data_IF_235329639132
#
_entry.id   IF_235329639132
#
_cell.length_a   1.000
_cell.length_b   1.000
_cell.length_c   1.000
_cell.angle_alpha   90.00
_cell.angle_beta   90.00
_cell.angle_gamma   90.00
#
_symmetry.space_group_name_H-M   'P 1'
#
loop_
_entity.id
_entity.type
_entity.pdbx_description
1 polymer ?
#
# COMPACT_ATOMS: atom_id res chain seq x y z
N UNK A 1 -8.00 -29.79 54.24
CA UNK A 1 -9.13 -29.02 53.63
C UNK A 1 -7.80 -27.91 52.96
N UNK A 2 -7.59 -27.88 51.86
CA UNK A 2 -8.18 -27.19 50.47
C UNK A 2 -8.33 -25.44 50.34
N UNK A 3 -7.81 -24.82 49.18
CA UNK A 3 -7.09 -23.89 49.26
C UNK A 3 -5.90 -23.32 49.97
N UNK A 4 -4.63 -23.59 49.11
CA UNK A 4 -4.47 -22.51 48.06
C UNK A 4 -3.62 -23.24 46.87
N UNK A 5 -3.78 -24.35 46.32
CA UNK A 5 -3.24 -25.19 45.07
C UNK A 5 -4.15 -24.03 43.93
N UNK A 6 -3.95 -22.82 43.55
CA UNK A 6 -4.68 -22.16 42.39
C UNK A 6 -3.92 -20.68 41.95
N UNK A 7 -2.77 -20.99 41.46
CA UNK A 7 -1.64 -19.82 41.51
C UNK A 7 -0.81 -21.32 39.63
N UNK A 8 -1.81 -21.62 39.68
CA UNK A 8 -1.23 -22.48 38.43
C UNK A 8 -1.73 -22.48 36.94
N UNK A 9 -2.88 -21.21 37.21
CA UNK A 9 -3.47 -21.27 35.54
C UNK A 9 -3.56 -19.76 35.07
N UNK A 10 -2.48 -19.06 34.49
CA UNK A 10 -2.34 -17.68 34.09
C UNK A 10 -1.43 -16.98 33.25
N UNK A 11 -0.70 -18.33 33.00
CA UNK A 11 0.37 -18.03 32.06
C UNK A 11 -0.07 -19.15 30.40
N UNK A 12 -1.64 -18.95 30.43
CA UNK A 12 -1.60 -18.93 28.70
C UNK A 12 -1.28 -17.96 28.29
N UNK A 13 -0.01 -18.04 27.96
CA UNK A 13 0.90 -16.80 26.87
C UNK A 13 0.34 -17.05 25.55
N UNK A 14 -0.93 -15.83 25.52
CA UNK A 14 -1.52 -15.30 24.15
C UNK A 14 -0.09 -15.18 23.22
N UNK A 15 0.26 -16.23 22.74
CA UNK A 15 1.18 -15.93 21.89
C UNK A 15 0.31 -15.64 20.77
N UNK A 16 0.47 -14.12 20.86
CA UNK A 16 0.00 -13.52 19.57
C UNK A 16 1.33 -13.64 18.55
N UNK A 17 1.08 -14.33 17.53
CA UNK A 17 1.23 -14.61 16.76
C UNK A 17 0.94 -13.26 15.69
N UNK A 18 1.80 -12.74 16.27
CA UNK A 18 1.98 -11.56 14.87
C UNK A 18 2.03 -12.28 13.80
N UNK A 19 1.15 -12.73 12.97
CA UNK A 19 1.96 -13.23 11.52
C UNK A 19 2.28 -11.97 10.99
N UNK A 20 3.40 -11.67 10.71
CA UNK A 20 4.36 -10.87 9.62
C UNK A 20 3.84 -11.24 8.55
N UNK A 21 2.50 -10.26 8.29
CA UNK A 21 2.37 -10.75 7.03
C UNK A 21 3.03 -9.62 6.40
N UNK A 22 3.85 -10.14 5.61
CA UNK A 22 4.72 -9.53 4.63
C UNK A 22 3.89 -8.87 3.38
N UNK A 23 4.43 -7.55 3.60
CA UNK A 23 3.85 -6.79 2.45
C UNK A 23 3.81 -6.95 0.86
N UNK A 24 2.78 -7.62 0.66
CA UNK A 24 2.35 -8.33 -0.42
C UNK A 24 3.18 -7.76 -1.34
N UNK A 25 2.96 -6.32 -1.77
CA UNK A 25 4.40 -5.57 -2.80
C UNK A 25 5.67 -5.88 -2.85
N UNK A 26 6.23 -6.06 -1.84
CA UNK A 26 6.92 -6.63 -1.41
C UNK A 26 7.54 -7.86 -2.02
N UNK A 27 6.50 -8.79 -2.24
CA UNK A 27 6.59 -10.31 -2.25
C UNK A 27 6.51 -10.48 -4.40
N UNK A 28 6.14 -9.54 -4.67
CA UNK A 28 6.49 -9.16 -5.78
C UNK A 28 7.83 -9.19 -6.94
N UNK A 29 7.98 -9.30 -7.96
CA UNK A 29 9.11 -8.97 -8.45
C UNK A 29 8.87 -6.77 -8.89
N UNK A 30 10.24 -6.15 -8.96
CA UNK A 30 10.31 -5.09 -8.96
C UNK A 30 9.14 -4.70 -10.08
N UNK A 31 9.37 -4.56 -11.17
CA UNK A 31 8.45 -4.61 -12.35
C UNK A 31 6.84 -4.36 -12.06
N UNK A 32 6.67 -5.73 -11.50
CA UNK A 32 4.89 -5.95 -11.16
C UNK A 32 4.76 -5.32 -10.30
N UNK A 33 5.43 -4.61 -9.09
CA UNK A 33 5.26 -3.49 -8.04
C UNK A 33 4.69 -2.42 -8.57
N UNK A 34 5.59 -1.59 -9.50
CA UNK A 34 5.39 -0.19 -10.05
C UNK A 34 5.02 -0.64 -10.93
N UNK A 35 3.96 -1.43 -11.50
CA UNK A 35 2.69 -1.66 -12.70
C UNK A 35 1.31 -1.71 -11.90
N UNK A 36 1.66 -2.32 -10.75
CA UNK A 36 0.34 -2.48 -9.74
C UNK A 36 -0.31 -1.27 -9.27
N UNK A 37 0.82 -0.58 -8.36
CA UNK A 37 0.97 0.60 -8.01
C UNK A 37 0.17 1.71 -9.15
N UNK A 38 1.21 1.67 -10.11
CA UNK A 38 0.46 2.17 -11.46
C UNK A 38 -1.15 2.58 -11.89
N UNK A 39 -1.06 1.39 -11.72
CA UNK A 39 -2.27 0.66 -12.18
C UNK A 39 -3.60 0.99 -11.29
N UNK A 40 -3.25 0.98 -9.58
CA UNK A 40 -3.76 1.47 -8.94
C UNK A 40 -4.62 2.73 -8.65
N UNK A 41 -2.89 3.76 -8.36
CA UNK A 41 -3.20 5.19 -8.63
C UNK A 41 -3.71 5.78 -9.92
N UNK A 42 -3.73 5.29 -11.31
CA UNK A 42 -4.57 5.68 -12.22
C UNK A 42 -6.21 5.37 -12.26
N UNK A 43 -6.21 4.26 -11.35
CA UNK A 43 -8.05 4.13 -11.32
C UNK A 43 -8.33 4.66 -9.76
N UNK A 44 -7.63 5.29 -8.85
CA UNK A 44 -7.62 6.39 -7.70
C UNK A 44 -8.21 7.78 -8.80
N UNK A 45 -7.12 7.75 -9.34
CA UNK A 45 -7.37 9.18 -10.19
C UNK A 45 -8.43 9.38 -11.03
N UNK A 46 -9.16 8.48 -11.89
CA UNK A 46 -10.14 8.15 -12.05
C UNK A 46 -11.06 8.07 -11.56
N UNK A 47 -11.53 7.76 -10.33
CA UNK A 47 -12.42 7.11 -9.05
C UNK A 47 -13.01 8.73 -8.61
N UNK A 48 -11.68 9.64 -8.25
CA UNK A 48 -11.61 11.25 -7.92
C UNK A 48 -12.22 12.07 -8.87
N UNK A 49 -11.98 11.96 -10.08
CA UNK A 49 -12.34 12.99 -11.17
C UNK A 49 -10.95 13.15 -11.33
N UNK A 50 -10.13 13.10 -11.20
CA UNK A 50 -8.35 13.96 -11.26
C UNK A 50 -7.72 13.38 -12.29
N UNK A 51 -7.86 12.30 -13.06
CA UNK A 51 -7.26 11.52 -13.85
C UNK A 51 -6.85 12.89 -15.37
N UNK A 52 -5.50 12.70 -15.96
CA UNK A 52 -5.13 13.26 -16.90
C UNK A 52 -4.07 12.14 -17.18
N UNK A 53 -4.45 11.56 -18.66
CA UNK A 53 -3.53 10.98 -19.17
C UNK A 53 -2.19 11.44 -19.48
N UNK A 54 -0.97 10.37 -18.85
CA UNK A 54 -1.24 9.13 -18.96
C UNK A 54 -1.86 8.52 -17.39
N UNK A 55 -1.34 9.49 -16.78
CA UNK A 55 -2.12 9.33 -15.13
C UNK A 55 -0.74 8.44 -14.16
N UNK A 56 -1.41 8.51 -12.86
CA UNK A 56 -0.37 7.70 -11.85
C UNK A 56 0.53 8.73 -10.76
N UNK A 57 0.66 9.96 -11.45
CA UNK A 57 1.42 11.06 -11.03
C UNK A 57 1.31 11.03 -9.23
N UNK A 58 0.25 10.93 -8.64
CA UNK A 58 -0.62 10.95 -7.80
C UNK A 58 0.34 10.60 -6.52
N UNK A 59 0.59 9.29 -6.50
CA UNK A 59 1.53 8.16 -5.70
C UNK A 59 2.34 8.74 -5.57
N UNK A 60 3.17 9.50 -6.31
CA UNK A 60 4.49 9.74 -5.99
C UNK A 60 4.21 11.31 -5.21
N UNK A 61 3.60 12.11 -5.39
CA UNK A 61 3.30 13.37 -4.86
C UNK A 61 2.64 13.11 -3.59
N UNK A 62 1.47 12.29 -3.19
CA UNK A 62 1.45 11.67 -2.29
C UNK A 62 2.11 11.01 -1.47
N UNK A 63 3.28 10.02 -1.81
CA UNK A 63 4.27 9.20 -0.83
C UNK A 63 5.32 10.58 -0.34
N UNK A 64 5.89 11.18 -1.15
CA UNK A 64 6.75 12.23 -1.43
C UNK A 64 6.48 13.48 -0.73
N UNK A 65 5.33 13.29 0.67
CA UNK A 65 5.50 14.76 1.27
C UNK A 65 4.40 16.01 0.61
N UNK A 66 4.43 15.86 -0.67
CA UNK A 66 3.99 17.13 -1.23
C UNK A 66 2.48 17.31 -1.37
N UNK A 67 1.68 17.92 0.20
CA UNK A 67 0.19 17.60 0.44
C UNK A 67 0.00 19.16 -0.08
N UNK A 68 0.83 19.70 -1.39
CA UNK A 68 0.10 20.70 -1.85
C UNK A 68 -0.72 20.53 -3.09
N UNK A 69 -0.99 19.64 -3.48
CA UNK A 69 -1.98 19.55 -4.10
C UNK A 69 -3.88 19.17 -3.90
N UNK A 70 -4.15 19.82 -4.36
CA UNK A 70 -6.05 20.30 -4.08
C UNK A 70 -6.50 18.90 -3.95
N UNK A 71 -5.74 17.58 -3.62
CA UNK A 71 -6.57 16.21 -3.80
C UNK A 71 -6.10 15.81 -2.55
N UNK A 72 -7.04 15.20 -1.87
CA UNK A 72 -6.89 14.91 -0.21
C UNK A 72 -5.79 13.65 -0.40
N UNK A 73 -4.67 13.09 0.17
CA UNK A 73 -3.70 12.02 -0.27
C UNK A 73 -4.54 10.96 0.53
N UNK A 74 -5.20 11.28 1.71
CA UNK A 74 -6.18 9.91 2.19
C UNK A 74 -6.98 9.80 1.57
N UNK A 75 -8.30 10.57 0.53
CA UNK A 75 -9.71 9.70 -0.47
C UNK A 75 -8.15 9.00 -1.25
N UNK A 76 -7.48 9.48 -1.73
CA UNK A 76 -6.43 8.73 -2.90
C UNK A 76 -5.88 7.45 -2.46
N UNK A 77 -5.42 7.34 -1.56
CA UNK A 77 -4.59 6.26 -0.87
C UNK A 77 -6.10 5.13 -0.46
N UNK A 78 -6.88 5.63 -0.34
CA UNK A 78 -8.43 4.53 -0.16
C UNK A 78 -9.05 4.46 -1.74
N UNK A 79 -9.11 5.18 -2.44
CA UNK A 79 -9.49 4.74 -4.03
C UNK A 79 -8.25 3.79 -4.28
N UNK A 80 -7.26 4.21 -4.17
CA UNK A 80 -6.11 2.74 -4.53
C UNK A 80 -6.06 1.62 -3.85
N UNK A 81 -6.35 1.83 -2.48
CA UNK A 81 -6.51 0.27 -1.86
C UNK A 81 -7.64 -0.34 -2.50
N UNK A 82 -8.98 0.49 -2.87
CA UNK A 82 -9.84 -0.41 -3.39
C UNK A 82 -9.32 -1.01 -4.95
N UNK A 83 -8.77 -0.64 -5.37
CA UNK A 83 -8.28 -0.98 -7.01
C UNK A 83 -7.62 -1.93 -6.68
N UNK A 84 -6.52 -2.16 -5.73
CA UNK A 84 -5.57 -3.13 -5.68
C UNK A 84 -6.32 -4.36 -5.24
N UNK A 85 -7.68 -4.60 -4.86
CA UNK A 85 -8.46 -5.32 -4.25
C UNK A 85 -8.94 -6.30 -5.51
N UNK A 86 -8.52 -5.12 -6.64
CA UNK A 86 -9.10 -6.34 -8.48
C UNK A 86 -7.68 -7.37 -8.57
N UNK A 87 -6.61 -7.20 -7.75
CA UNK A 87 -5.41 -7.31 -8.48
C UNK A 87 -4.99 -8.77 -7.47
N UNK A 88 -5.07 -10.04 -7.91
CA UNK A 88 -5.25 -11.16 -7.17
C UNK A 88 -4.32 -11.30 -6.27
N UNK A 89 -3.15 -10.45 -6.56
CA UNK A 89 -1.61 -10.74 -5.27
C UNK A 89 -1.76 -9.79 -4.29
N UNK A 90 -2.81 -9.31 -4.28
CA UNK A 90 -3.18 -7.70 -3.72
C UNK A 90 -4.26 -7.41 -3.27
N UNK A 91 -5.14 -8.54 -3.00
CA UNK A 91 -6.37 -8.93 -2.38
C UNK A 91 -6.82 -8.20 -1.06
N UNK A 92 -5.37 -8.43 -0.23
CA UNK A 92 -5.11 -8.24 1.19
C UNK A 92 -4.15 -7.24 1.80
N UNK A 93 -4.06 -6.29 0.90
CA UNK A 93 -3.05 -5.58 1.34
C UNK A 93 -3.80 -4.16 1.77
N UNK A 94 -2.98 -3.89 2.91
CA UNK A 94 -3.75 -2.85 3.55
C UNK A 94 -3.39 -1.79 3.80
N UNK A 95 -3.76 -0.33 4.15
CA UNK A 95 -3.10 0.89 3.64
C UNK A 95 -1.58 0.90 4.05
N UNK A 96 -1.39 0.26 5.66
CA UNK A 96 -0.07 0.91 5.96
C UNK A 96 0.67 0.38 4.83
N UNK A 97 0.76 -1.02 4.24
CA UNK A 97 1.70 -1.78 3.52
C UNK A 97 1.30 -1.29 2.10
N UNK A 98 0.56 -0.20 1.75
CA UNK A 98 0.40 0.53 0.52
C UNK A 98 1.21 1.82 0.52
N UNK A 99 1.33 2.35 2.20
CA UNK A 99 1.92 3.62 2.05
C UNK A 99 3.27 3.27 2.83
N UNK A 100 3.91 2.43 2.53
CA UNK A 100 5.09 1.82 3.17
C UNK A 100 6.00 3.12 2.56
N UNK A 101 6.79 3.51 3.60
CA UNK A 101 7.90 4.05 3.19
C UNK A 101 9.14 3.63 3.01
N UNK A 102 9.85 2.29 3.33
CA UNK A 102 10.80 1.66 2.63
C UNK A 102 10.60 0.87 1.35
N UNK A 103 9.40 0.47 1.17
CA UNK A 103 8.95 -0.12 -0.31
C UNK A 103 9.07 1.04 -0.80
N UNK A 104 8.48 2.54 -0.84
CA UNK A 104 8.09 3.51 -1.63
C UNK A 104 10.12 4.08 -1.80
N UNK A 105 10.76 4.38 -0.94
CA UNK A 105 12.40 4.40 -1.11
C UNK A 105 12.95 3.43 -1.95
N UNK A 106 12.76 1.96 -2.16
CA UNK A 106 13.19 1.37 -2.74
C UNK A 106 13.40 1.32 -4.13
N UNK A 107 11.83 1.77 -4.39
CA UNK A 107 11.18 1.80 -6.15
C UNK A 107 10.85 3.64 -6.54
N UNK A 108 10.86 4.43 -5.97
CA UNK A 108 10.68 5.58 -5.82
C UNK A 108 10.64 5.88 -7.53
N UNK A 109 12.49 5.45 -7.94
CA UNK A 109 13.21 5.83 -8.88
C UNK A 109 12.62 5.98 -10.10
N UNK A 110 12.57 4.29 -10.00
CA UNK A 110 12.04 3.48 -11.21
C UNK A 110 10.73 3.64 -11.58
N UNK A 111 9.68 4.39 -10.57
CA UNK A 111 8.39 4.31 -10.94
C UNK A 111 7.89 5.42 -11.11
N UNK A 112 8.96 6.46 -11.12
CA UNK A 112 8.97 7.78 -11.71
C UNK A 112 9.82 7.70 -13.08
N UNK A 113 10.56 7.02 -13.45
CA UNK A 113 10.89 6.54 -14.67
C UNK A 113 9.90 6.09 -15.83
N UNK A 114 9.07 5.16 -14.89
CA UNK A 114 8.64 4.40 -16.07
C UNK A 114 6.71 4.98 -15.53
N UNK A 115 6.50 6.34 -14.83
CA UNK A 115 5.56 7.40 -15.34
C UNK A 115 5.86 8.16 -16.17
N UNK A 116 7.31 8.64 -16.40
CA UNK A 116 7.43 9.58 -17.82
C UNK A 116 7.78 9.26 -18.43
N UNK A 117 8.15 8.00 -19.27
CA UNK A 117 8.38 7.20 -20.14
C UNK A 117 6.89 6.26 -20.65
N UNK A 118 6.07 6.76 -19.48
CA UNK A 118 4.47 6.64 -20.31
C UNK A 118 3.89 8.23 -20.33
N UNK A 119 4.32 8.94 -20.59
CA UNK A 119 4.15 10.19 -21.07
C UNK A 119 4.01 10.58 -22.53
N UNK A 120 5.17 10.07 -22.63
CA UNK A 120 5.47 10.06 -24.47
C UNK A 120 5.29 8.60 -25.04
N UNK A 121 4.15 8.43 -25.38
CA UNK A 121 2.91 7.81 -26.32
C UNK A 121 2.31 7.96 -26.82
#
# INVERSE_FOLDING_TARGET
MKKIAMIMTLFAGVTLLTACHDNPLKQLPKHQQIESLLTASRAAEKALQVFSAPGGGFYLSCMGSNDQHALSCEAFFAEMLKATRLIPNLKGLTLAQLTDPSLFADIAIDYQNVFFNSVEG
#
